data_IF_813095857676
#
_entry.id   IF_813095857676
#
_cell.length_a   1.000
_cell.length_b   1.000
_cell.length_c   1.000
_cell.angle_alpha   90.00
_cell.angle_beta   90.00
_cell.angle_gamma   90.00
#
_symmetry.space_group_name_H-M   'P 1'
#
loop_
_entity.id
_entity.type
_entity.pdbx_description
1 polymer ?
#
# COMPACT_ATOMS: atom_id res chain seq x y z
N UNK A 1 10.46 -2.05 -17.68
CA UNK A 1 11.31 -2.42 -16.61
C UNK A 1 12.39 -1.35 -16.65
N UNK A 2 12.71 -0.85 -15.39
CA UNK A 2 13.11 0.64 -14.67
C UNK A 2 14.67 0.19 -14.33
N UNK A 3 15.45 1.25 -15.00
CA UNK A 3 16.78 0.85 -14.66
C UNK A 3 17.27 1.76 -14.02
N UNK A 4 18.31 1.69 -12.82
CA UNK A 4 18.52 2.47 -11.51
C UNK A 4 20.22 2.39 -11.61
N UNK A 5 20.67 3.76 -11.76
CA UNK A 5 21.86 3.72 -12.13
C UNK A 5 22.04 4.56 -10.72
N UNK A 6 22.40 3.74 -9.56
CA UNK A 6 22.48 4.86 -8.26
C UNK A 6 23.81 3.56 -7.84
N UNK A 7 24.87 4.44 -6.76
CA UNK A 7 25.57 3.93 -6.10
C UNK A 7 25.30 3.39 -5.02
N UNK A 8 24.15 4.17 -4.54
CA UNK A 8 23.71 3.33 -3.41
C UNK A 8 21.84 3.26 -3.75
N UNK A 9 21.19 1.84 -3.32
CA UNK A 9 20.13 1.79 -3.20
C UNK A 9 19.42 0.99 -2.15
N UNK A 10 18.25 1.83 -1.59
CA UNK A 10 17.53 1.54 -0.39
C UNK A 10 16.14 0.70 -0.99
N UNK A 11 15.95 0.00 -0.04
CA UNK A 11 14.82 -1.24 0.10
C UNK A 11 14.49 -0.56 1.44
N UNK A 12 12.96 -0.46 1.97
CA UNK A 12 12.07 -0.13 2.81
C UNK A 12 11.03 -0.76 2.81
N UNK A 13 10.30 -1.36 3.64
CA UNK A 13 9.45 -2.39 3.90
C UNK A 13 8.30 -1.83 5.34
N UNK A 14 6.44 -2.58 5.17
CA UNK A 14 6.14 -2.86 6.68
C UNK A 14 5.09 -3.82 6.17
N UNK A 15 4.14 -3.68 7.25
CA UNK A 15 3.13 -3.81 7.07
C UNK A 15 1.76 -3.23 7.63
N UNK A 16 0.77 -3.25 7.00
CA UNK A 16 -0.33 -2.37 7.75
C UNK A 16 -1.50 -2.76 8.05
N UNK A 17 -2.30 -2.53 9.27
CA UNK A 17 -3.66 -2.73 8.56
C UNK A 17 -4.43 -1.99 8.53
N UNK A 18 -5.19 -2.06 7.24
CA UNK A 18 -5.63 -1.17 6.72
C UNK A 18 -7.06 -0.59 7.05
N UNK A 19 -7.96 -1.78 7.44
CA UNK A 19 -8.92 -1.70 8.54
C UNK A 19 -9.48 -3.46 9.03
N UNK A 20 -10.06 -3.29 9.78
CA UNK A 20 -10.66 -4.48 10.69
C UNK A 20 -11.70 -3.99 11.46
N UNK A 21 -13.36 -4.42 10.27
CA UNK A 21 -14.49 -3.46 9.87
C UNK A 21 -15.81 -4.64 10.55
N UNK A 22 -15.63 -6.03 10.82
CA UNK A 22 -16.48 -6.44 11.20
C UNK A 22 -17.16 -6.23 12.68
N UNK A 23 -16.13 -6.41 13.52
CA UNK A 23 -16.69 -5.92 15.08
C UNK A 23 -17.63 -4.53 15.53
N UNK A 24 -17.31 -3.88 14.35
CA UNK A 24 -18.18 -2.72 14.81
C UNK A 24 -18.96 -2.56 13.52
N UNK A 25 -19.32 -3.60 12.48
CA UNK A 25 -20.29 -3.14 11.03
C UNK A 25 -19.85 -2.42 10.42
N UNK A 26 -18.74 -2.48 10.09
CA UNK A 26 -18.21 -1.03 9.01
C UNK A 26 -18.39 -1.26 7.76
N UNK A 27 -18.02 -0.38 7.16
CA UNK A 27 -18.26 -0.01 5.68
C UNK A 27 -18.09 -1.02 4.47
N UNK A 28 -16.78 -1.60 5.28
CA UNK A 28 -16.12 -2.83 4.48
C UNK A 28 -16.66 -4.30 4.46
N UNK A 29 -17.34 -4.36 6.20
CA UNK A 29 -18.56 -5.47 6.35
C UNK A 29 -19.88 -5.53 5.72
N UNK A 30 -20.67 -3.93 6.11
CA UNK A 30 -21.66 -4.12 5.52
C UNK A 30 -22.08 -3.32 4.63
N UNK A 31 -21.38 -2.56 4.13
CA UNK A 31 -21.80 -1.80 2.80
C UNK A 31 -21.82 -2.92 1.31
N UNK A 32 -22.28 -2.00 0.38
CA UNK A 32 -22.54 -2.34 -1.03
C UNK A 32 -21.67 -1.38 -2.04
N UNK A 33 -21.97 -1.75 -3.19
CA UNK A 33 -21.29 -0.99 -4.42
C UNK A 33 -19.59 -0.52 -3.68
N UNK A 34 -19.18 0.30 -4.64
CA UNK A 34 -17.78 0.93 -4.22
C UNK A 34 -17.25 1.27 -3.26
N UNK A 35 -16.81 0.89 -2.54
CA UNK A 35 -15.51 1.10 -1.40
C UNK A 35 -14.16 1.09 -1.69
N UNK A 36 -13.55 2.08 -0.46
CA UNK A 36 -12.13 2.25 -0.63
C UNK A 36 -11.42 2.69 0.89
N UNK A 37 -10.82 2.37 1.03
CA UNK A 37 -9.37 2.48 2.59
C UNK A 37 -8.29 2.88 2.03
N UNK A 38 -7.57 3.92 2.08
CA UNK A 38 -6.78 4.65 1.76
C UNK A 38 -5.83 5.19 3.12
N UNK A 39 -4.49 4.60 2.81
CA UNK A 39 -3.78 4.56 4.27
C UNK A 39 -1.95 5.81 3.64
N UNK A 40 -1.88 6.21 4.20
CA UNK A 40 -0.75 6.93 3.73
C UNK A 40 0.47 6.62 4.42
N UNK A 41 1.40 5.73 3.92
CA UNK A 41 2.94 5.45 4.37
C UNK A 41 3.66 6.07 4.00
N UNK A 42 4.85 7.10 5.06
CA UNK A 42 5.94 7.68 5.08
C UNK A 42 7.02 6.53 4.48
N UNK A 43 7.69 6.84 4.18
CA UNK A 43 9.33 5.89 3.97
C UNK A 43 10.11 6.92 5.11
N UNK A 44 11.15 5.58 5.76
CA UNK A 44 11.72 5.87 6.53
C UNK A 44 12.47 6.94 6.56
N UNK A 45 13.10 7.03 4.91
CA UNK A 45 13.96 8.17 4.39
C UNK A 45 13.96 8.80 3.12
N UNK A 46 13.27 9.46 3.13
CA UNK A 46 13.51 9.99 1.58
C UNK A 46 14.49 9.56 0.31
N UNK A 47 13.55 8.87 -0.84
CA UNK A 47 14.72 8.92 -1.87
C UNK A 47 14.70 9.65 -2.55
N UNK A 48 15.98 9.68 -3.43
CA UNK A 48 16.21 11.06 -4.27
C UNK A 48 15.79 10.90 -5.75
N UNK A 49 15.23 9.59 -5.97
CA UNK A 49 14.02 9.81 -7.22
C UNK A 49 12.67 9.09 -6.67
N UNK A 50 11.69 8.81 -6.97
CA UNK A 50 10.30 7.92 -6.81
C UNK A 50 10.85 6.67 -7.16
N UNK A 51 10.78 6.17 -6.04
CA UNK A 51 11.07 4.33 -5.77
C UNK A 51 10.25 3.34 -6.72
N UNK A 52 10.57 2.21 -6.95
CA UNK A 52 9.24 1.32 -7.25
C UNK A 52 8.51 0.63 -6.05
N UNK A 53 7.27 0.34 -5.92
CA UNK A 53 6.85 0.25 -4.57
C UNK A 53 5.62 -1.23 -4.77
N UNK A 54 5.86 -1.96 -4.38
CA UNK A 54 5.42 -3.21 -4.48
C UNK A 54 4.16 -3.64 -3.39
N UNK A 55 3.16 -3.66 -3.72
CA UNK A 55 2.04 -3.94 -2.79
C UNK A 55 1.46 -5.48 -2.31
N UNK A 56 1.25 -6.11 -1.59
CA UNK A 56 0.46 -7.50 -1.82
C UNK A 56 -0.40 -7.62 0.11
N UNK A 57 -1.16 -8.77 -0.49
CA UNK A 57 -1.92 -8.93 1.09
C UNK A 57 -1.10 -9.73 1.95
N UNK A 58 -0.98 -9.46 3.40
CA UNK A 58 -0.38 -10.31 3.95
C UNK A 58 -1.52 -10.79 4.86
N UNK A 59 -2.97 -10.42 4.91
CA UNK A 59 -3.98 -11.34 5.67
C UNK A 59 -5.19 -10.40 5.17
N UNK A 60 -6.37 -11.24 4.72
CA UNK A 60 -7.46 -10.82 4.38
C UNK A 60 -8.61 -12.19 5.23
N UNK A 61 -9.27 -11.60 5.19
CA UNK A 61 -10.76 -12.27 6.03
C UNK A 61 -11.86 -12.13 5.47
N UNK A 62 -12.33 -12.61 4.87
CA UNK A 62 -13.25 -12.55 3.73
C UNK A 62 -14.31 -13.64 3.95
N UNK A 63 -15.74 -12.67 4.30
CA UNK A 63 -16.83 -13.77 3.79
C UNK A 63 -17.54 -14.44 2.80
N UNK A 64 -17.38 -15.86 2.82
CA UNK A 64 -17.58 -16.80 2.00
C UNK A 64 -18.83 -16.63 0.76
N UNK A 65 -19.88 -16.10 1.24
CA UNK A 65 -21.11 -16.26 0.79
C UNK A 65 -21.30 -15.65 -0.35
N UNK A 66 -20.43 -14.54 -0.82
CA UNK A 66 -20.85 -13.61 -2.08
C UNK A 66 -18.74 -13.61 -3.20
N UNK A 67 -19.18 -13.36 -4.16
CA UNK A 67 -17.71 -13.28 -4.85
C UNK A 67 -17.00 -12.51 -4.13
N UNK A 68 -15.85 -13.13 -4.04
CA UNK A 68 -14.41 -12.17 -3.84
C UNK A 68 -14.17 -11.26 -4.78
N UNK A 69 -13.99 -10.12 -4.83
CA UNK A 69 -13.48 -8.89 -5.01
C UNK A 69 -12.82 -7.69 -4.79
N UNK A 70 -11.44 -7.75 -5.03
CA UNK A 70 -10.32 -6.91 -4.18
C UNK A 70 -9.46 -6.14 -5.54
N UNK A 71 -9.01 -5.46 -4.84
CA UNK A 71 -7.96 -4.39 -5.65
C UNK A 71 -7.06 -4.01 -4.45
N UNK A 72 -5.81 -3.84 -4.77
CA UNK A 72 -4.93 -3.54 -3.56
C UNK A 72 -3.61 -2.85 -4.58
N UNK A 73 -3.71 -1.44 -4.58
CA UNK A 73 -2.69 -0.60 -4.99
C UNK A 73 -1.63 0.21 -4.39
N UNK A 74 -0.70 0.47 -4.70
CA UNK A 74 0.73 1.58 -4.41
C UNK A 74 0.28 3.05 -5.11
N UNK A 75 -0.47 3.83 -4.98
CA UNK A 75 -1.12 5.20 -5.90
C UNK A 75 -0.07 6.49 -4.95
N UNK A 76 -0.05 7.56 -5.79
CA UNK A 76 0.79 8.75 -5.56
C UNK A 76 1.76 8.54 -4.88
N UNK A 77 2.75 7.35 -5.39
CA UNK A 77 3.86 7.42 -4.83
C UNK A 77 5.19 8.75 -5.49
N UNK A 78 5.66 8.99 -4.30
CA UNK A 78 6.76 10.74 -4.29
C UNK A 78 7.74 9.68 -3.47
N UNK A 79 8.97 10.84 -3.62
CA UNK A 79 10.10 10.12 -2.75
C UNK A 79 10.54 9.97 -1.75
N UNK A 80 8.87 10.73 -0.61
CA UNK A 80 9.05 10.59 1.06
C UNK A 80 7.96 9.53 1.54
N UNK A 81 6.82 9.09 -0.08
CA UNK A 81 6.21 8.06 0.77
C UNK A 81 4.77 7.72 -0.50
N UNK A 82 3.95 6.91 -0.02
CA UNK A 82 2.28 6.50 -1.14
C UNK A 82 1.40 6.43 -0.66
N UNK A 83 0.84 5.81 -1.38
CA UNK A 83 -0.81 5.85 -0.87
C UNK A 83 -1.18 4.39 -1.12
N UNK A 84 -1.49 3.59 0.41
CA UNK A 84 -1.79 2.21 0.16
C UNK A 84 -3.43 2.05 0.10
N UNK A 85 -3.69 1.51 -1.06
CA UNK A 85 -5.31 1.62 -1.14
C UNK A 85 -5.57 0.28 -1.61
N UNK A 86 -6.91 -0.02 -1.12
CA UNK A 86 -7.75 -1.18 -0.62
C UNK A 86 -9.30 -1.06 -1.50
N UNK A 87 -9.50 -1.72 -2.14
CA UNK A 87 -10.77 -1.28 -2.68
C UNK A 87 -11.17 -2.91 -2.80
N UNK A 88 -12.81 -2.31 -2.81
CA UNK A 88 -13.84 -3.88 -3.26
C UNK A 88 -15.64 -3.29 -3.55
N UNK A 89 -15.79 -4.10 -4.10
CA UNK A 89 -17.23 -3.63 -5.16
C UNK A 89 -18.53 -4.72 -4.96
N UNK A 90 -19.85 -4.41 -5.10
CA UNK A 90 -20.75 -5.41 -5.42
C UNK A 90 -21.06 -5.36 -3.71
N UNK A 91 -21.79 -6.95 -3.73
CA UNK A 91 -21.78 -6.67 -2.28
C UNK A 91 -20.50 -7.98 -1.28
N UNK A 92 -18.96 -7.79 -1.54
CA UNK A 92 -18.21 -8.52 -1.66
C UNK A 92 -18.22 -7.95 -0.03
N UNK A 93 -18.11 -8.66 1.21
CA UNK A 93 -17.97 -8.52 2.73
C UNK A 93 -16.54 -8.80 3.38
N UNK A 94 -15.93 -8.01 3.57
CA UNK A 94 -14.48 -7.95 4.10
C UNK A 94 -14.39 -7.39 5.46
N UNK A 95 -13.81 -8.75 6.20
CA UNK A 95 -13.57 -8.49 7.91
C UNK A 95 -12.79 -7.72 7.75
N UNK A 96 -11.67 -7.95 7.51
CA UNK A 96 -10.36 -7.47 7.92
C UNK A 96 -9.22 -7.68 6.61
N UNK A 97 -8.33 -6.63 6.57
CA UNK A 97 -7.06 -6.47 5.56
C UNK A 97 -6.04 -5.44 6.54
N UNK A 98 -4.51 -6.58 6.24
CA UNK A 98 -3.28 -6.25 6.51
C UNK A 98 -3.00 -6.54 4.81
N UNK A 99 -1.74 -5.27 4.55
CA UNK A 99 -1.21 -5.29 3.00
C UNK A 99 0.24 -5.24 3.64
N UNK A 100 1.12 -6.48 3.72
CA UNK A 100 2.54 -5.44 3.10
C UNK A 100 2.69 -4.84 1.91
N UNK A 101 3.86 -4.06 2.24
CA UNK A 101 4.69 -3.28 1.19
C UNK A 101 5.78 -3.23 0.93
N UNK A 102 7.03 -3.32 -0.04
CA UNK A 102 8.21 -3.01 -0.04
C UNK A 102 8.55 -1.80 -1.36
N UNK A 103 9.08 -1.02 -1.04
CA UNK A 103 10.06 0.01 -1.53
C UNK A 103 11.33 -0.21 -2.28
N UNK A 104 11.83 0.17 -3.58
CA UNK A 104 12.93 -0.06 -3.86
C UNK A 104 13.38 1.12 -4.72
N UNK A 105 14.42 1.73 -4.32
CA UNK A 105 14.90 3.14 -5.14
C UNK A 105 16.29 3.19 -4.51
N UNK A 106 16.96 4.85 -5.40
CA UNK A 106 18.04 5.23 -5.08
C UNK A 106 17.84 6.44 -4.09
N UNK A 107 19.46 5.93 -2.81
CA UNK A 107 19.24 6.74 -1.79
C UNK A 107 20.19 7.89 -2.38
N UNK A 108 19.76 9.25 -1.25
CA UNK A 108 21.23 10.21 -1.24
C UNK A 108 22.08 9.97 -0.98
N UNK A 109 23.09 10.94 -1.79
CA UNK A 109 24.66 10.66 -1.24
C UNK A 109 25.43 11.79 -0.20
N UNK A 110 26.45 11.42 0.36
CA UNK A 110 26.52 11.79 1.14
C UNK A 110 27.21 13.39 1.00
N UNK A 111 27.86 12.97 -0.55
CA UNK A 111 28.46 13.81 -1.37
C UNK A 111 27.76 14.77 -2.16
N UNK A 112 26.11 14.97 -2.30
CA UNK A 112 25.13 15.07 -3.26
C UNK A 112 25.13 17.00 -2.66
N UNK A 113 25.85 17.65 -2.38
CA UNK A 113 25.42 18.96 -2.36
C UNK A 113 24.86 19.54 -3.62
N UNK A 114 24.13 19.71 -3.78
CA UNK A 114 22.94 20.51 -4.63
C UNK A 114 23.79 22.17 -4.74
N UNK A 115 24.74 22.51 -5.73
CA UNK A 115 24.96 23.64 -6.35
C UNK A 115 23.96 24.80 -6.75
#
# INVERSE_FOLDING_TARGET
>A
MKRMNASSVGIDSGETVLFSDFQDGGEMWTGKGQRERRNHITFSTPYRDIPTVHASLALWDVDNATVMRADLRSENVTKEGFELVFRTWGDTRIARVRASWMAIGPLPQQDDWEL
#
